data_IF_805825271350
#
_entry.id   IF_805825271350
#
_cell.length_a   1.000
_cell.length_b   1.000
_cell.length_c   1.000
_cell.angle_alpha   90.00
_cell.angle_beta   90.00
_cell.angle_gamma   90.00
#
_symmetry.space_group_name_H-M   'P 1'
#
loop_
_entity.id
_entity.type
_entity.pdbx_description
1 polymer ?
#
# COMPACT_ATOMS: atom_id res chain seq x y z
N UNK A 1 -16.87 4.21 -7.01
CA UNK A 1 -17.75 4.41 -5.38
C UNK A 1 -16.47 4.66 -4.92
N UNK A 2 -16.68 5.51 -3.34
CA UNK A 2 -16.06 6.18 -2.64
C UNK A 2 -15.13 4.79 -1.41
N UNK A 3 -14.21 4.84 -1.12
CA UNK A 3 -13.19 4.09 -0.48
C UNK A 3 -14.28 3.60 0.96
N UNK A 4 -15.13 4.46 1.20
CA UNK A 4 -16.45 4.48 2.38
C UNK A 4 -16.97 3.64 2.10
N UNK A 5 -17.83 3.77 0.81
CA UNK A 5 -18.62 2.76 0.26
C UNK A 5 -18.07 1.27 0.18
N UNK A 6 -16.98 0.76 -0.44
CA UNK A 6 -16.30 -0.55 -0.32
C UNK A 6 -15.99 -0.66 1.07
N UNK A 7 -15.86 0.18 1.79
CA UNK A 7 -16.02 -0.55 3.48
C UNK A 7 -16.92 -0.21 4.03
N UNK A 8 -17.76 -0.53 3.72
CA UNK A 8 -19.77 -0.01 4.40
C UNK A 8 -19.82 0.83 5.38
N UNK A 9 -19.23 1.85 5.19
CA UNK A 9 -18.63 2.95 6.23
C UNK A 9 -19.83 3.96 5.39
N UNK A 10 -20.35 5.19 6.48
CA UNK A 10 -21.21 6.21 6.21
C UNK A 10 -20.48 7.51 5.22
N UNK A 11 -20.40 8.18 4.65
CA UNK A 11 -19.80 9.32 4.10
C UNK A 11 -18.64 10.62 5.24
N UNK A 12 -19.26 10.29 6.45
CA UNK A 12 -18.48 10.20 7.90
C UNK A 12 -17.74 9.30 8.79
N UNK A 13 -18.02 8.11 8.50
CA UNK A 13 -17.79 7.24 9.14
C UNK A 13 -16.28 6.69 9.02
N UNK A 14 -15.47 6.17 10.12
CA UNK A 14 -13.89 6.01 9.73
C UNK A 14 -14.22 4.23 10.35
N UNK A 15 -13.07 3.42 10.15
CA UNK A 15 -12.87 2.28 10.54
C UNK A 15 -11.60 2.41 11.35
N UNK A 16 -11.85 1.36 12.51
CA UNK A 16 -10.87 1.02 13.54
C UNK A 16 -9.42 0.15 12.95
N UNK A 17 -10.15 -0.68 11.36
CA UNK A 17 -8.71 -1.45 11.10
C UNK A 17 -7.77 -0.49 9.93
N UNK A 18 -6.82 -0.94 10.79
CA UNK A 18 -5.65 -0.03 10.04
C UNK A 18 -5.39 -0.31 8.79
N UNK A 19 -5.48 0.67 8.05
CA UNK A 19 -4.51 0.80 6.81
C UNK A 19 -3.60 1.27 6.33
N UNK A 20 -3.28 0.86 5.06
CA UNK A 20 -1.95 1.32 4.52
C UNK A 20 -2.36 1.95 2.85
N UNK A 21 -2.10 3.23 2.69
CA UNK A 21 -2.05 4.14 1.66
C UNK A 21 -0.93 5.14 1.26
N UNK A 22 -0.58 5.12 0.08
CA UNK A 22 -0.04 6.43 -0.36
C UNK A 22 -0.39 7.72 0.08
N UNK A 23 0.26 8.94 0.47
CA UNK A 23 -0.39 9.73 1.06
C UNK A 23 -1.33 10.83 0.29
N UNK A 24 -2.41 9.95 -0.25
CA UNK A 24 -3.32 11.06 -1.22
C UNK A 24 -4.37 11.69 -0.53
N UNK A 25 -4.71 12.31 -0.32
CA UNK A 25 -5.75 13.00 0.55
C UNK A 25 -7.51 12.21 0.53
N UNK A 26 -7.80 11.52 -0.49
CA UNK A 26 -8.54 10.41 -0.33
C UNK A 26 -8.92 9.62 0.91
N UNK A 27 -7.82 9.49 1.34
CA UNK A 27 -7.65 8.34 2.69
C UNK A 27 -7.67 9.22 3.71
N UNK A 28 -7.54 10.20 3.94
CA UNK A 28 -7.89 11.50 5.16
C UNK A 28 -8.97 10.91 5.81
N UNK A 29 -8.81 10.45 7.15
CA UNK A 29 -9.71 10.60 8.24
C UNK A 29 -10.45 8.93 8.33
N UNK A 30 -10.74 7.64 7.07
CA UNK A 30 -10.93 6.90 6.55
C UNK A 30 -10.60 5.95 7.39
N UNK A 31 -9.74 6.06 8.12
CA UNK A 31 -9.42 4.92 9.44
C UNK A 31 -9.04 5.85 10.63
N UNK A 32 -9.08 5.43 11.87
CA UNK A 32 -8.18 6.05 13.05
C UNK A 32 -6.83 5.91 13.13
N UNK A 33 -6.84 4.15 12.41
CA UNK A 33 -4.92 4.14 12.49
C UNK A 33 -4.85 3.79 10.82
N UNK A 34 -4.15 5.24 10.34
CA UNK A 34 -3.51 5.45 8.95
C UNK A 34 -2.45 5.52 9.00
N UNK A 35 -1.51 4.31 8.67
CA UNK A 35 -0.07 4.07 7.59
C UNK A 35 -0.04 4.75 6.48
N UNK A 36 1.36 5.16 6.46
CA UNK A 36 2.16 5.52 5.22
C UNK A 36 2.75 4.92 4.49
N UNK A 37 3.10 4.34 3.19
CA UNK A 37 3.98 3.62 2.28
C UNK A 37 4.98 4.25 2.47
N UNK A 38 6.25 3.45 2.80
CA UNK A 38 7.39 3.82 3.02
C UNK A 38 8.10 3.79 1.93
N UNK A 39 7.87 2.93 0.66
CA UNK A 39 8.27 3.51 -0.89
C UNK A 39 7.82 4.41 -1.30
N UNK A 40 6.39 4.86 -1.25
CA UNK A 40 6.12 5.95 -1.32
C UNK A 40 7.26 7.39 -1.42
N UNK A 41 7.02 7.13 0.12
CA UNK A 41 7.87 8.27 1.47
C UNK A 41 9.16 8.35 0.55
N UNK A 42 9.89 6.82 0.31
CA UNK A 42 11.64 7.18 -0.49
C UNK A 42 11.57 7.75 -1.69
N UNK A 43 10.46 7.90 -2.64
CA UNK A 43 10.40 7.86 -3.87
C UNK A 43 10.42 9.41 -4.04
N UNK A 44 10.10 10.28 -3.04
CA UNK A 44 9.89 11.44 -2.87
C UNK A 44 11.61 11.87 -3.02
N UNK A 45 12.23 11.33 -2.41
CA UNK A 45 13.68 11.98 -2.13
C UNK A 45 14.59 10.99 -3.60
N UNK A 46 14.34 10.05 -3.85
CA UNK A 46 14.90 9.34 -5.32
C UNK A 46 14.60 10.75 -6.26
N UNK A 47 13.38 11.11 -6.21
CA UNK A 47 12.47 12.01 -7.80
C UNK A 47 13.85 13.66 -7.76
N UNK A 48 14.50 13.41 -6.04
CA UNK A 48 15.55 14.95 -6.42
C UNK A 48 16.48 14.58 -7.16
N UNK A 49 16.76 15.84 -7.89
CA UNK A 49 18.09 15.81 -8.77
C UNK A 49 18.87 16.88 -8.69
N UNK A 50 19.82 16.69 -7.31
CA UNK A 50 20.55 18.09 -7.34
C UNK A 50 21.44 18.06 -8.19
N UNK A 51 21.90 19.52 -8.82
CA UNK A 51 22.70 19.88 -9.51
C UNK A 51 24.44 19.36 -9.20
N UNK A 52 24.56 20.12 -7.43
CA UNK A 52 26.03 20.09 -6.93
C UNK A 52 26.11 18.50 -6.72
N UNK A 53 27.58 18.38 -7.49
CA UNK A 53 28.23 17.06 -6.68
C UNK A 53 27.81 16.63 -5.27
N UNK A 54 28.40 17.71 -4.51
CA UNK A 54 28.24 17.79 -3.01
C UNK A 54 27.01 17.28 -2.57
N UNK A 55 25.78 18.23 -3.43
CA UNK A 55 24.61 17.83 -2.24
C UNK A 55 24.01 15.92 -3.39
N UNK A 56 24.39 15.48 -4.39
CA UNK A 56 24.39 14.48 -4.57
C UNK A 56 24.87 13.72 -3.70
N UNK A 57 25.99 13.48 -3.17
CA UNK A 57 26.58 13.30 -1.83
C UNK A 57 25.95 12.51 -0.98
N UNK A 58 25.03 13.73 -0.40
CA UNK A 58 24.78 13.89 0.42
C UNK A 58 22.97 13.55 0.72
N UNK A 59 22.63 13.47 -0.69
CA UNK A 59 21.21 12.77 -0.69
C UNK A 59 21.47 11.23 -0.73
N UNK A 60 22.82 10.74 -1.50
CA UNK A 60 22.98 9.36 -1.31
C UNK A 60 23.42 8.73 0.14
N UNK A 61 24.28 9.42 0.89
CA UNK A 61 23.89 9.33 2.07
C UNK A 61 22.69 9.00 2.85
N UNK A 62 22.11 9.91 2.80
CA UNK A 62 20.47 10.30 3.80
C UNK A 62 19.44 9.26 3.25
N UNK A 63 19.67 8.86 1.27
CA UNK A 63 19.10 7.44 1.11
C UNK A 63 19.69 6.50 1.59
N UNK A 64 20.92 5.92 2.25
CA UNK A 64 21.42 4.99 2.56
C UNK A 64 20.61 4.80 3.84
N UNK A 65 20.47 5.63 4.81
CA UNK A 65 20.56 5.78 6.24
C UNK A 65 19.03 5.39 6.09
N UNK A 66 18.11 5.85 5.41
CA UNK A 66 16.79 5.85 5.11
C UNK A 66 16.60 3.80 4.84
N UNK A 67 17.27 3.75 4.02
CA UNK A 67 17.02 2.38 3.86
C UNK A 67 17.44 1.18 4.83
N UNK A 68 18.71 1.85 5.70
CA UNK A 68 19.14 1.00 6.49
C UNK A 68 17.90 1.13 7.89
N UNK A 69 17.06 2.23 7.53
CA UNK A 69 15.84 2.60 8.64
C UNK A 69 14.64 1.54 8.20
N UNK A 70 14.12 1.36 7.30
CA UNK A 70 13.52 0.65 6.28
C UNK A 70 13.77 -0.90 6.82
N UNK A 71 15.04 -1.82 6.68
CA UNK A 71 15.51 -2.84 6.94
C UNK A 71 15.18 -2.92 8.47
N UNK A 72 15.40 -2.21 9.39
CA UNK A 72 15.38 -2.08 10.59
C UNK A 72 13.99 -2.28 11.35
N UNK A 73 13.21 -1.56 10.67
CA UNK A 73 11.70 -1.74 10.18
C UNK A 73 10.75 -3.22 9.95
N UNK A 74 11.22 -3.68 9.30
CA UNK A 74 11.10 -5.09 8.45
C UNK A 74 11.15 -6.12 9.54
N UNK A 75 12.69 -5.89 9.97
CA UNK A 75 13.08 -6.66 11.30
C UNK A 75 12.24 -7.02 12.27
N UNK A 76 11.90 -6.19 12.91
CA UNK A 76 10.89 -5.28 13.72
C UNK A 76 9.42 -6.12 13.25
N UNK A 77 9.45 -5.97 12.67
CA UNK A 77 8.02 -6.66 12.37
C UNK A 77 7.61 -8.56 12.48
N UNK A 78 9.27 -9.06 11.78
CA UNK A 78 9.27 -10.43 12.22
C UNK A 78 9.41 -10.88 13.97
N UNK A 79 9.94 -9.61 14.67
CA UNK A 79 9.98 -9.99 16.33
C UNK A 79 10.00 -8.66 16.58
N UNK A 80 8.49 -8.21 16.92
CA UNK A 80 8.19 -7.21 17.58
C UNK A 80 8.93 -7.24 19.22
N UNK A 81 9.58 -6.04 19.43
CA UNK A 81 10.02 -5.93 21.16
C UNK A 81 9.93 -4.35 21.32
N UNK A 82 9.60 -4.37 23.01
CA UNK A 82 9.37 -3.06 23.62
C UNK A 82 10.87 -2.09 23.13
N UNK A 83 11.93 -2.80 23.17
CA UNK A 83 12.98 -2.51 23.20
C UNK A 83 13.65 -1.48 21.73
N UNK A 84 13.53 -2.74 20.78
CA UNK A 84 13.48 -2.39 19.13
C UNK A 84 12.21 -1.54 19.18
N UNK A 85 11.20 -0.95 19.68
CA UNK A 85 10.27 -0.05 19.02
C UNK A 85 10.64 1.11 19.93
N UNK A 86 11.11 1.58 21.19
CA UNK A 86 11.99 1.86 21.46
C UNK A 86 13.08 2.78 20.82
N UNK A 87 13.84 2.16 20.37
CA UNK A 87 14.65 2.25 19.45
C UNK A 87 14.78 2.73 18.31
N UNK A 88 14.12 2.30 17.71
CA UNK A 88 13.36 2.86 16.07
C UNK A 88 12.78 3.91 16.39
N UNK A 89 11.86 3.95 16.79
CA UNK A 89 11.68 5.89 17.70
C UNK A 89 12.51 6.93 17.65
N UNK A 90 13.31 6.85 18.67
CA UNK A 90 14.88 7.69 18.53
C UNK A 90 15.30 7.29 17.54
N UNK A 91 15.72 6.66 16.68
CA UNK A 91 16.11 6.46 15.20
C UNK A 91 15.72 7.10 15.08
N UNK A 92 14.35 7.40 13.99
CA UNK A 92 13.76 8.23 13.78
C UNK A 92 13.78 9.46 13.64
N UNK A 93 13.96 9.83 15.16
CA UNK A 93 13.86 10.92 15.64
C UNK A 93 15.56 11.29 14.96
N UNK A 94 16.55 10.63 15.65
CA UNK A 94 17.77 11.37 14.95
C UNK A 94 17.84 11.40 13.19
N UNK A 95 17.43 10.58 12.15
CA UNK A 95 17.49 10.57 11.15
C UNK A 95 16.53 11.83 10.54
N UNK A 96 15.78 11.81 10.97
CA UNK A 96 14.56 13.00 10.36
C UNK A 96 14.48 14.60 11.20
N UNK A 97 15.69 14.95 12.08
CA UNK A 97 16.18 15.79 12.39
C UNK A 97 17.62 16.38 11.70
N UNK A 98 18.32 15.49 10.53
CA UNK A 98 19.42 15.87 10.16
C UNK A 98 19.17 17.44 9.73
N UNK A 99 20.29 18.09 9.39
CA UNK A 99 20.41 19.16 8.93
C UNK A 99 21.43 19.07 7.83
N UNK A 100 21.21 18.91 6.75
CA UNK A 100 22.30 18.61 5.46
C UNK A 100 23.04 19.47 4.65
N UNK A 101 22.41 21.08 5.22
CA UNK A 101 23.02 21.72 3.85
C UNK A 101 22.60 21.95 3.03
N UNK A 102 21.66 20.64 2.35
CA UNK A 102 20.95 20.88 0.94
C UNK A 102 19.12 21.66 1.16
N UNK A 103 19.00 22.47 1.21
CA UNK A 103 17.77 23.12 1.74
C UNK A 103 16.89 22.29 1.29
N UNK A 104 16.44 21.68 -0.17
CA UNK A 104 15.67 21.10 -1.00
C UNK A 104 15.48 19.23 0.14
N UNK A 105 16.68 19.16 0.40
CA UNK A 105 16.37 18.05 1.38
C UNK A 105 15.99 18.08 2.80
N UNK A 106 16.45 18.84 2.96
CA UNK A 106 16.10 19.46 4.69
C UNK A 106 14.23 19.72 4.75
N UNK A 107 14.28 20.38 3.78
CA UNK A 107 12.64 20.43 3.52
C UNK A 107 11.60 19.17 3.52
N UNK A 108 12.19 18.52 2.51
CA UNK A 108 11.75 17.12 2.81
C UNK A 108 11.85 16.26 3.63
N UNK A 109 12.90 16.45 4.18
CA UNK A 109 13.09 15.67 5.91
C UNK A 109 12.39 16.33 6.99
N UNK A 110 12.02 17.53 6.97
CA UNK A 110 11.22 18.26 7.45
C UNK A 110 9.51 17.56 7.61
N UNK A 111 9.32 17.33 6.37
CA UNK A 111 8.05 16.79 6.34
C UNK A 111 7.66 15.34 6.31
N UNK A 112 8.87 14.38 6.12
CA UNK A 112 8.74 13.43 6.53
C UNK A 112 8.45 12.71 7.90
N UNK A 113 9.29 14.21 8.65
CA UNK A 113 9.07 14.08 10.13
C UNK A 113 7.91 14.38 10.63
N UNK A 114 7.17 15.20 10.38
CA UNK A 114 5.79 15.34 10.74
C UNK A 114 4.61 14.10 10.68
N UNK A 115 5.29 13.59 9.92
CA UNK A 115 4.16 12.10 9.20
C UNK A 115 4.74 10.87 10.00
N UNK A 116 5.60 10.69 11.58
CA UNK A 116 6.77 10.12 11.88
C UNK A 116 5.14 9.00 12.20
N UNK A 117 3.85 9.68 12.82
CA UNK A 117 2.73 8.42 13.83
C UNK A 117 2.39 7.50 12.64
N UNK A 118 2.03 8.36 11.50
CA UNK A 118 1.62 7.29 9.85
C UNK A 118 2.65 6.49 9.87
N UNK A 119 4.08 6.57 9.71
CA UNK A 119 4.84 6.34 9.21
C UNK A 119 5.54 5.18 10.25
N UNK A 120 5.09 5.63 11.23
CA UNK A 120 5.90 4.59 12.56
C UNK A 120 4.37 3.55 13.05
N UNK A 121 3.72 3.92 12.40
CA UNK A 121 2.04 2.80 12.86
C UNK A 121 2.46 1.38 12.99
N UNK A 122 3.45 0.93 12.23
CA UNK A 122 4.08 -0.38 12.34
C UNK A 122 4.31 -1.20 13.41
N UNK A 123 4.84 0.08 14.41
CA UNK A 123 5.27 -0.40 15.81
C UNK A 123 4.04 -0.44 16.53
N UNK A 124 3.16 0.03 16.81
CA UNK A 124 2.04 -0.30 17.56
C UNK A 124 0.98 -1.80 16.94
N UNK A 125 1.09 -1.86 15.65
CA UNK A 125 0.56 -3.00 14.55
C UNK A 125 0.94 -3.56 14.07
N UNK A 126 2.26 -4.49 14.15
CA UNK A 126 3.43 -5.20 13.62
C UNK A 126 2.87 -6.15 12.21
N UNK A 127 1.97 -6.80 12.30
CA UNK A 127 1.00 -6.74 10.96
C UNK A 127 0.58 -5.98 9.56
N UNK A 128 0.83 -4.56 10.04
CA UNK A 128 0.68 -3.95 8.94
C UNK A 128 1.82 -3.95 8.04
N UNK A 129 1.56 -4.14 7.17
CA UNK A 129 3.10 -4.23 6.03
C UNK A 129 3.45 -3.01 5.44
N UNK A 130 4.76 -2.59 5.42
CA UNK A 130 5.17 -1.43 4.91
C UNK A 130 5.31 -0.84 4.08
N UNK A 131 4.94 -1.27 3.53
CA UNK A 131 4.17 -0.43 1.63
C UNK A 131 3.14 -1.81 0.88
N UNK A 132 2.09 -0.79 0.54
CA UNK A 132 0.90 -0.96 -0.50
C UNK A 132 1.08 -1.66 -1.42
N UNK A 133 2.22 -2.19 -1.92
CA UNK A 133 2.47 -2.97 -3.08
C UNK A 133 1.55 -4.21 -3.69
N UNK A 134 1.08 -4.77 -2.94
CA UNK A 134 0.05 -5.27 -2.94
C UNK A 134 -1.00 -4.80 -3.61
N UNK A 135 -1.77 -4.14 -2.83
CA UNK A 135 -3.09 -2.73 -3.10
C UNK A 135 -2.59 -2.80 -4.88
N UNK A 136 -1.47 -2.17 -5.12
CA UNK A 136 -1.32 -1.46 -6.42
C UNK A 136 -1.33 -2.37 -6.93
N UNK A 137 -0.60 -4.03 -7.19
CA UNK A 137 -0.48 -4.70 -8.11
C UNK A 137 -2.07 -5.03 -8.32
N UNK A 138 -2.64 -5.04 -7.56
CA UNK A 138 -4.42 -5.34 -7.91
C UNK A 138 -5.20 -4.78 -8.66
N UNK A 139 -4.74 -3.34 -8.42
CA UNK A 139 -5.69 -2.26 -9.15
C UNK A 139 -5.03 -1.94 -10.38
N UNK A 140 -3.76 -2.55 -10.89
CA UNK A 140 -2.76 -2.60 -11.83
C UNK A 140 -3.28 -2.47 -13.37
N UNK A 141 -4.06 -3.77 -13.55
CA UNK A 141 -4.77 -4.38 -14.63
C UNK A 141 -6.04 -3.47 -14.90
N UNK A 142 -6.79 -2.80 -13.76
CA UNK A 142 -7.79 -2.12 -13.91
C UNK A 142 -7.21 -0.28 -14.46
N UNK A 143 -6.55 -0.33 -14.36
CA UNK A 143 -5.57 1.03 -14.84
C UNK A 143 -5.22 0.97 -16.24
N UNK A 144 -4.67 -0.10 -16.42
CA UNK A 144 -3.89 -0.40 -17.42
C UNK A 144 -5.12 -1.03 -18.49
N UNK A 145 -6.17 -1.22 -18.38
CA UNK A 145 -7.54 -1.28 -19.14
C UNK A 145 -7.59 -0.25 -19.35
N UNK A 146 -7.77 1.04 -18.26
CA UNK A 146 -8.54 2.42 -18.51
C UNK A 146 -7.61 3.01 -19.24
N UNK A 147 -6.24 2.99 -19.49
CA UNK A 147 -5.62 3.55 -20.25
C UNK A 147 -5.39 3.34 -21.69
N UNK A 148 -5.99 2.13 -21.94
CA UNK A 148 -6.48 1.64 -23.54
C UNK A 148 -7.52 1.68 -24.10
N UNK A 149 -8.67 1.22 -22.94
CA UNK A 149 -10.12 1.73 -23.60
C UNK A 149 -10.78 2.92 -23.33
N UNK A 150 -10.05 4.27 -22.63
CA UNK A 150 -10.42 5.41 -22.30
C UNK A 150 -11.59 5.05 -20.83
N UNK A 151 -11.51 4.05 -20.51
CA UNK A 151 -12.51 3.70 -19.05
C UNK A 151 -13.83 2.80 -20.16
N UNK A 152 -14.99 2.88 -19.20
CA UNK A 152 -16.65 2.41 -19.57
C UNK A 152 -17.73 3.75 -20.10
N UNK A 153 -18.38 3.66 -20.88
CA UNK A 153 -19.30 4.51 -21.35
C UNK A 153 -20.63 4.23 -20.64
N UNK A 154 -20.49 3.51 -19.61
CA UNK A 154 -22.07 3.41 -18.73
C UNK A 154 -22.22 2.57 -17.57
N UNK A 155 -22.94 2.62 -16.47
CA UNK A 155 -22.91 2.35 -15.47
C UNK A 155 -22.90 0.81 -15.54
N UNK A 156 -23.34 0.41 -15.96
CA UNK A 156 -23.86 -1.42 -16.70
C UNK A 156 -22.42 -1.57 -16.76
N UNK A 157 -21.71 -1.25 -17.50
CA UNK A 157 -20.73 -1.50 -18.50
C UNK A 157 -19.28 -1.54 -17.25
N UNK A 158 -19.50 -0.85 -16.36
CA UNK A 158 -18.75 -0.61 -15.77
C UNK A 158 -18.50 -1.58 -14.34
N UNK A 159 -19.77 -1.44 -13.71
CA UNK A 159 -20.18 -2.71 -12.91
C UNK A 159 -19.83 -4.16 -13.65
N UNK A 160 -20.07 -4.51 -15.04
CA UNK A 160 -19.80 -5.61 -15.41
C UNK A 160 -18.09 -5.86 -15.60
N UNK A 161 -17.86 -4.95 -15.51
CA UNK A 161 -16.13 -5.05 -15.69
C UNK A 161 -15.73 -4.70 -14.04
N UNK A 162 -15.88 -4.47 -13.40
CA UNK A 162 -15.80 -4.57 -12.02
C UNK A 162 -15.46 -5.88 -11.15
N UNK A 163 -16.77 -6.45 -11.56
CA UNK A 163 -17.36 -7.75 -11.37
C UNK A 163 -15.98 -8.59 -11.79
N UNK A 164 -15.76 -8.87 -13.30
CA UNK A 164 -14.94 -9.31 -14.27
C UNK A 164 -13.41 -9.76 -13.68
N UNK A 165 -12.84 -8.16 -13.42
CA UNK A 165 -11.54 -7.87 -12.36
C UNK A 165 -11.63 -8.42 -11.31
N UNK A 166 -12.27 -8.87 -10.61
CA UNK A 166 -12.84 -9.08 -9.31
C UNK A 166 -12.88 -10.91 -9.19
N UNK A 167 -13.36 -10.96 -10.03
CA UNK A 167 -13.75 -13.00 -10.65
C UNK A 167 -12.14 -13.14 -11.03
N UNK A 168 -11.40 -12.41 -12.31
CA UNK A 168 -10.07 -12.67 -11.96
C UNK A 168 -8.88 -12.85 -11.35
N UNK A 169 -8.73 -11.67 -10.42
CA UNK A 169 -8.12 -11.51 -9.68
C UNK A 169 -7.99 -12.42 -8.35
N UNK A 170 -9.51 -13.22 -8.29
CA UNK A 170 -9.68 -14.06 -7.35
C UNK A 170 -9.66 -15.70 -7.48
N UNK A 171 -9.62 -15.43 -8.70
CA UNK A 171 -9.18 -17.04 -9.56
C UNK A 171 -7.55 -16.87 -9.66
N UNK A 172 -6.88 -15.56 -10.00
CA UNK A 172 -5.51 -16.19 -9.75
C UNK A 172 -4.86 -16.39 -8.13
N UNK A 173 -5.75 -15.62 -7.22
CA UNK A 173 -5.39 -15.80 -6.18
C UNK A 173 -5.53 -17.44 -5.16
N UNK A 174 -6.51 -18.10 -5.85
CA UNK A 174 -6.66 -19.49 -5.84
C UNK A 174 -5.77 -20.48 -6.54
N UNK A 175 -5.32 -19.53 -7.63
CA UNK A 175 -4.45 -20.40 -8.73
C UNK A 175 -5.67 -21.64 -9.34
N UNK A 176 -6.58 -20.53 -9.92
CA UNK A 176 -7.85 -21.13 -10.49
C UNK A 176 -7.61 -20.24 -12.11
N UNK A 177 -7.66 -21.07 -13.10
CA UNK A 177 -7.56 -20.51 -14.46
C UNK A 177 -8.94 -19.82 -14.55
N UNK A 178 -9.04 -18.37 -14.44
CA UNK A 178 -10.09 -17.38 -14.96
C UNK A 178 -10.93 -17.81 -16.70
N UNK A 179 -10.40 -18.44 -17.47
CA UNK A 179 -10.51 -18.65 -18.81
C UNK A 179 -11.38 -20.02 -18.38
N UNK A 180 -11.22 -21.21 -17.42
CA UNK A 180 -11.84 -22.49 -17.40
C UNK A 180 -12.67 -21.93 -16.30
N UNK A 181 -12.59 -21.01 -15.31
CA UNK A 181 -13.80 -20.94 -14.62
C UNK A 181 -14.62 -20.53 -15.28
N UNK A 182 -14.71 -19.42 -15.81
CA UNK A 182 -15.76 -18.24 -16.94
C UNK A 182 -16.44 -19.44 -18.04
N UNK A 183 -15.16 -20.10 -19.05
CA UNK A 183 -15.86 -21.34 -19.69
C UNK A 183 -16.81 -22.14 -19.28
N UNK A 184 -16.85 -23.12 -18.04
CA UNK A 184 -17.57 -24.19 -17.07
C UNK A 184 -18.89 -23.24 -16.90
N UNK A 185 -18.95 -21.88 -16.25
CA UNK A 185 -20.22 -21.53 -16.10
C UNK A 185 -20.84 -21.38 -17.20
N UNK A 186 -20.52 -20.53 -18.24
CA UNK A 186 -21.04 -20.24 -19.52
C UNK A 186 -21.60 -21.52 -20.24
N UNK A 187 -20.91 -22.95 -19.83
CA UNK A 187 -21.09 -23.93 -20.89
C UNK A 187 -22.30 -24.72 -19.72
N UNK A 188 -22.50 -24.17 -18.47
CA UNK A 188 -23.18 -24.99 -17.70
C UNK A 188 -22.80 -25.94 -17.23
N UNK A 189 -21.50 -26.47 -17.44
CA UNK A 189 -21.37 -27.29 -16.53
C UNK A 189 -20.87 -27.78 -15.35
N UNK A 190 -20.64 -26.65 -14.46
CA UNK A 190 -20.41 -26.22 -13.33
C UNK A 190 -19.75 -27.69 -12.35
N UNK A 191 -18.35 -27.69 -13.49
CA UNK A 191 -17.36 -28.66 -12.87
C UNK A 191 -16.52 -28.28 -11.49
N UNK A 192 -15.99 -26.39 -11.31
CA UNK A 192 -15.68 -26.12 -10.88
C UNK A 192 -16.51 -25.78 -9.52
N UNK A 193 -15.61 -26.08 -8.72
CA UNK A 193 -16.53 -25.20 -7.35
C UNK A 193 -16.80 -23.77 -7.53
N UNK A 194 -17.73 -23.21 -7.28
CA UNK A 194 -17.81 -21.50 -6.83
C UNK A 194 -16.95 -21.08 -6.19
N UNK A 195 -16.35 -20.08 -6.86
CA UNK A 195 -15.15 -18.94 -5.68
C UNK A 195 -15.48 -18.79 -4.15
N UNK A 196 -16.75 -18.38 -4.31
CA UNK A 196 -17.11 -18.92 -2.55
C UNK A 196 -16.75 -19.84 -1.38
N UNK A 197 -17.00 -20.47 -2.58
CA UNK A 197 -16.44 -22.30 -1.65
C UNK A 197 -15.14 -22.24 -1.73
N UNK A 198 -14.32 -22.22 -2.85
CA UNK A 198 -12.88 -22.23 -2.92
C UNK A 198 -12.39 -21.07 -1.51
N UNK A 199 -12.78 -20.05 -1.65
CA UNK A 199 -12.38 -19.20 -0.53
C UNK A 199 -12.47 -19.43 1.07
N UNK A 200 -13.53 -20.18 1.37
CA UNK A 200 -13.75 -20.67 2.53
C UNK A 200 -12.89 -22.08 2.68
N UNK A 201 -13.00 -22.52 1.66
CA UNK A 201 -11.93 -23.80 1.65
C UNK A 201 -10.11 -23.19 2.33
N UNK A 202 -10.15 -22.52 1.12
CA UNK A 202 -8.64 -21.47 1.79
C UNK A 202 -8.48 -20.78 2.80
N UNK A 203 -9.72 -20.40 3.57
CA UNK A 203 -9.47 -19.77 4.88
C UNK A 203 -9.22 -20.66 5.80
N UNK A 204 -9.87 -21.96 5.53
CA UNK A 204 -9.47 -22.90 7.01
C UNK A 204 -8.51 -23.79 7.13
N UNK A 205 -7.45 -23.59 5.73
CA UNK A 205 -6.27 -23.75 5.65
C UNK A 205 -4.73 -23.13 6.47
N UNK A 206 -5.48 -21.87 6.54
CA UNK A 206 -4.53 -21.01 7.24
C UNK A 206 -4.67 -20.13 8.43
#
# INVERSE_FOLDING_TARGET
GTIRGILGLSDTGRTDKPIITDDAGQYINVSSHHALCWIHEIRYYNKMNPFLNHHKSVLDMFLTEIWKFYELLAQYKEIPTERMKLYLQEKFDLIFSMVTGYETLDKRIAMTKKKKEELLLVLDYPNVPLHNNLAEIAVREGVIKRKISYGTRSDPGRFAWENMLSIMDTCRKLGVSFYRYILDIFSNCYSTPRLSDLILMASKIN
#
